data_IF_242128011195
#
_entry.id   IF_242128011195
#
_cell.length_a   1.000
_cell.length_b   1.000
_cell.length_c   1.000
_cell.angle_alpha   90.00
_cell.angle_beta   90.00
_cell.angle_gamma   90.00
#
_symmetry.space_group_name_H-M   'P 1'
#
loop_
_entity.id
_entity.type
_entity.pdbx_description
1 polymer ?
#
# COMPACT_ATOMS: atom_id res chain seq x y z
N UNK A 1 -21.27 12.10 21.55
CA UNK A 1 -20.13 11.40 21.23
C UNK A 1 -19.88 10.57 20.36
N UNK A 2 -19.01 11.21 18.80
CA UNK A 2 -18.24 10.27 17.63
C UNK A 2 -17.67 9.92 18.39
N UNK A 3 -18.08 8.58 18.35
CA UNK A 3 -16.88 7.31 17.51
C UNK A 3 -16.21 7.02 16.57
N UNK A 4 -14.70 7.23 16.66
CA UNK A 4 -13.90 7.77 15.67
C UNK A 4 -13.68 5.31 15.28
N UNK A 5 -14.53 5.76 14.60
CA UNK A 5 -13.91 3.81 13.87
C UNK A 5 -12.66 4.04 13.33
N UNK A 6 -11.41 3.53 14.44
CA UNK A 6 -10.14 3.36 13.41
C UNK A 6 -9.77 1.85 13.67
N UNK A 7 -10.31 1.46 12.04
CA UNK A 7 -10.69 0.16 11.73
C UNK A 7 -9.86 0.26 10.14
N UNK A 8 -9.32 -0.83 9.51
CA UNK A 8 -9.02 -1.23 8.65
C UNK A 8 -9.89 -0.63 7.21
N UNK A 9 -9.69 -0.32 6.25
CA UNK A 9 -10.51 -0.36 5.35
C UNK A 9 -11.50 -1.57 4.85
N UNK A 10 -12.76 -1.52 4.84
CA UNK A 10 -13.13 -2.60 4.54
C UNK A 10 -14.71 -2.12 3.71
N UNK A 11 -15.61 -2.69 2.72
CA UNK A 11 -16.57 -2.43 1.82
C UNK A 11 -17.96 -3.09 2.57
N UNK A 12 -18.67 -2.17 2.45
CA UNK A 12 -20.15 -2.34 3.09
C UNK A 12 -20.52 -3.82 2.32
N UNK A 13 -21.61 -4.61 2.90
CA UNK A 13 -22.39 -5.73 1.71
C UNK A 13 -22.70 -5.37 0.70
N UNK A 14 -23.29 -4.20 0.21
CA UNK A 14 -23.78 -3.10 -1.01
C UNK A 14 -22.73 -3.33 -2.04
N UNK A 15 -22.01 -2.96 -1.16
CA UNK A 15 -20.37 -2.41 -2.21
C UNK A 15 -20.09 -3.87 -2.53
N UNK A 16 -19.81 -4.59 -1.89
CA UNK A 16 -19.40 -5.99 -2.59
C UNK A 16 -20.27 -6.80 -3.43
N UNK A 17 -21.42 -6.79 -3.06
CA UNK A 17 -22.46 -6.99 -4.33
C UNK A 17 -22.66 -6.48 -5.44
N UNK A 18 -21.70 -5.23 -5.22
CA UNK A 18 -21.83 -4.39 -6.61
C UNK A 18 -20.63 -4.36 -7.34
N UNK A 19 -19.25 -5.02 -6.36
CA UNK A 19 -17.83 -5.41 -7.41
C UNK A 19 -18.32 -6.66 -7.67
N UNK A 20 -19.20 -7.68 -7.61
CA UNK A 20 -19.42 -9.32 -7.81
C UNK A 20 -20.35 -8.92 -8.99
N UNK A 21 -21.14 -7.96 -8.76
CA UNK A 21 -22.11 -7.81 -10.62
C UNK A 21 -21.75 -7.65 -11.60
N UNK A 22 -20.52 -6.63 -11.31
CA UNK A 22 -19.80 -6.37 -12.57
C UNK A 22 -18.26 -6.71 -12.41
N UNK A 23 -18.03 -8.04 -12.78
CA UNK A 23 -16.55 -8.37 -12.29
C UNK A 23 -15.65 -8.30 -13.47
N UNK A 24 -16.44 -7.60 -14.94
CA UNK A 24 -15.58 -7.02 -15.72
C UNK A 24 -15.38 -6.03 -15.59
N UNK A 25 -15.86 -5.10 -14.97
CA UNK A 25 -15.15 -4.02 -14.63
C UNK A 25 -14.39 -3.61 -13.33
N UNK A 26 -14.61 -4.30 -12.47
CA UNK A 26 -13.91 -4.68 -11.05
C UNK A 26 -12.85 -5.88 -10.67
N UNK A 27 -12.32 -6.78 -11.97
CA UNK A 27 -11.45 -7.65 -11.85
C UNK A 27 -10.44 -7.05 -12.27
N UNK A 28 -9.23 -6.82 -11.93
CA UNK A 28 -8.00 -6.79 -12.35
C UNK A 28 -7.44 -8.66 -12.37
N UNK A 29 -6.74 -8.90 -13.29
CA UNK A 29 -6.03 -10.22 -13.40
C UNK A 29 -4.62 -9.68 -13.11
N UNK A 30 -3.26 -10.62 -12.08
CA UNK A 30 -2.02 -10.33 -12.47
C UNK A 30 -1.31 -11.30 -13.64
N UNK A 31 -0.29 -10.68 -14.54
CA UNK A 31 -0.01 -11.36 -15.53
C UNK A 31 1.25 -11.60 -15.10
N UNK A 32 2.16 -12.85 -14.97
CA UNK A 32 3.10 -13.00 -15.01
C UNK A 32 4.41 -12.86 -16.28
N UNK A 33 5.54 -11.70 -15.74
CA UNK A 33 6.30 -10.97 -16.54
C UNK A 33 7.80 -11.86 -16.84
N UNK A 34 7.89 -13.29 -15.62
CA UNK A 34 9.53 -13.92 -15.88
C UNK A 34 9.85 -12.93 -15.03
N UNK A 35 11.50 -13.34 -15.01
CA UNK A 35 12.52 -13.17 -13.37
C UNK A 35 12.15 -11.85 -12.40
N UNK A 36 11.98 -10.75 -13.18
CA UNK A 36 11.54 -9.40 -13.19
C UNK A 36 10.36 -9.75 -11.71
N UNK A 37 9.01 -10.33 -12.18
CA UNK A 37 8.21 -10.78 -11.46
C UNK A 37 8.94 -11.82 -10.10
N UNK A 38 9.58 -12.36 -10.29
CA UNK A 38 10.09 -13.34 -9.34
C UNK A 38 10.99 -12.47 -8.24
N UNK A 39 11.92 -11.86 -8.51
CA UNK A 39 12.69 -10.98 -7.57
C UNK A 39 11.54 -9.82 -7.16
N UNK A 40 10.67 -9.51 -7.45
CA UNK A 40 9.78 -8.90 -6.54
C UNK A 40 8.91 -9.36 -5.58
N UNK A 41 8.29 -10.31 -6.06
CA UNK A 41 7.76 -11.55 -4.98
C UNK A 41 8.73 -11.79 -4.33
N UNK A 42 10.11 -12.43 -4.37
CA UNK A 42 11.43 -12.91 -3.78
C UNK A 42 11.70 -11.40 -2.54
N UNK A 43 11.84 -10.34 -2.81
CA UNK A 43 11.42 -9.30 -2.37
C UNK A 43 10.80 -8.51 -0.83
N UNK A 44 9.31 -9.01 -1.50
CA UNK A 44 8.11 -8.63 -0.75
C UNK A 44 7.78 -9.65 0.77
N UNK A 45 8.32 -10.93 0.08
CA UNK A 45 8.02 -11.88 1.26
C UNK A 45 8.91 -12.83 1.50
N UNK A 46 10.13 -13.16 1.20
CA UNK A 46 10.99 -13.34 1.56
C UNK A 46 11.59 -13.29 3.15
N UNK A 47 12.23 -13.94 3.92
CA UNK A 47 12.38 -14.16 5.23
C UNK A 47 14.17 -13.22 4.70
N UNK A 48 14.94 -14.07 3.74
CA UNK A 48 16.42 -13.53 3.73
C UNK A 48 16.49 -12.28 3.19
N UNK A 49 15.36 -11.81 2.60
CA UNK A 49 15.15 -10.08 2.17
C UNK A 49 15.14 -8.90 3.37
N UNK A 50 15.19 -8.91 4.09
CA UNK A 50 14.97 -7.81 5.40
C UNK A 50 15.85 -6.95 5.22
N UNK A 51 16.65 -6.98 4.77
CA UNK A 51 17.71 -5.48 4.71
C UNK A 51 17.32 -4.60 3.45
N UNK A 52 17.41 -5.61 2.09
CA UNK A 52 16.24 -4.89 0.84
C UNK A 52 15.45 -4.73 0.92
N UNK A 53 14.25 -4.59 1.99
CA UNK A 53 12.99 -4.45 1.89
C UNK A 53 13.17 -3.07 2.97
N UNK A 54 14.08 -2.75 4.02
CA UNK A 54 14.80 -1.37 4.11
C UNK A 54 14.85 -0.36 3.11
N UNK A 55 15.84 -1.01 2.71
CA UNK A 55 16.14 -0.03 1.24
C UNK A 55 14.97 0.66 0.42
N UNK A 56 14.44 -0.76 -0.12
CA UNK A 56 13.06 -0.75 -0.72
C UNK A 56 12.08 0.65 -0.52
N UNK A 57 11.90 0.61 0.89
CA UNK A 57 10.90 1.42 1.45
C UNK A 57 11.40 2.70 1.42
N UNK A 58 12.54 2.67 2.33
CA UNK A 58 13.85 4.18 2.26
C UNK A 58 13.57 5.00 0.44
N UNK A 59 14.00 4.24 -0.13
CA UNK A 59 14.44 4.90 -1.55
C UNK A 59 12.90 5.12 -1.83
N UNK A 60 11.59 4.75 -1.79
CA UNK A 60 10.41 5.14 -2.15
C UNK A 60 10.02 6.03 -1.28
N UNK A 61 10.35 6.28 -0.53
CA UNK A 61 10.05 7.44 0.89
C UNK A 61 10.79 8.59 0.24
N UNK A 62 12.04 8.50 -0.32
CA UNK A 62 12.68 9.61 -0.33
C UNK A 62 12.66 9.93 -2.25
N UNK A 63 12.33 9.51 -3.00
CA UNK A 63 11.59 9.48 -4.12
C UNK A 63 10.32 10.31 -3.86
N UNK A 64 9.16 9.86 -3.68
CA UNK A 64 8.29 10.29 -3.01
C UNK A 64 8.22 11.96 -2.53
N UNK A 65 9.37 12.35 -1.55
CA UNK A 65 9.58 13.16 -1.02
C UNK A 65 10.19 14.13 -1.75
N UNK A 66 10.77 14.17 -3.15
CA UNK A 66 11.58 14.52 -4.52
C UNK A 66 10.46 14.80 -4.98
N UNK A 67 9.28 14.02 -5.50
CA UNK A 67 8.60 14.15 -6.59
C UNK A 67 7.87 15.21 -5.73
N UNK A 68 7.29 15.21 -4.43
CA UNK A 68 6.34 16.09 -4.02
C UNK A 68 6.90 17.59 -3.87
N UNK A 69 8.69 17.85 -3.67
CA UNK A 69 9.12 18.73 -3.82
C UNK A 69 9.18 19.75 -5.12
N UNK A 70 9.33 18.49 -6.60
CA UNK A 70 9.02 19.31 -7.78
C UNK A 70 8.07 19.15 -8.02
N UNK A 71 7.01 19.19 -6.94
CA UNK A 71 5.56 19.39 -7.96
C UNK A 71 5.36 18.46 -9.31
N UNK A 72 5.70 17.24 -9.33
CA UNK A 72 5.36 15.80 -9.91
C UNK A 72 4.00 15.48 -9.15
N UNK A 73 3.10 14.63 -10.31
CA UNK A 73 2.04 14.48 -9.87
C UNK A 73 2.18 12.20 -9.24
N UNK A 74 1.48 12.52 -8.46
CA UNK A 74 1.63 10.91 -7.57
C UNK A 74 1.24 9.65 -8.37
N UNK A 75 2.19 8.97 -8.59
CA UNK A 75 2.07 7.85 -9.48
C UNK A 75 1.02 6.35 -8.94
N UNK A 76 0.01 6.31 -9.93
CA UNK A 76 -0.73 5.22 -9.45
C UNK A 76 -0.98 4.34 -10.60
N UNK A 77 -1.10 3.60 -9.98
CA UNK A 77 -1.11 2.07 -10.62
C UNK A 77 -2.43 1.15 -11.22
N UNK A 78 -3.87 1.94 -10.37
CA UNK A 78 -4.43 1.47 -11.64
C UNK A 78 -5.12 2.83 -12.04
N UNK A 79 -5.23 2.61 -13.30
CA UNK A 79 -6.02 3.90 -13.97
C UNK A 79 -7.71 3.16 -14.66
N UNK A 80 -8.39 3.98 -15.49
CA UNK A 80 -9.67 3.65 -15.71
C UNK A 80 -9.92 2.83 -16.31
N UNK A 81 -9.57 2.06 -16.92
CA UNK A 81 -9.15 1.25 -18.04
C UNK A 81 -8.10 -0.35 -17.75
N UNK A 82 -7.59 -0.62 -16.76
CA UNK A 82 -6.45 -0.96 -16.11
C UNK A 82 -7.34 -2.35 -15.72
N UNK A 83 -6.80 -4.11 -16.89
CA UNK A 83 -7.40 -4.84 -17.12
C UNK A 83 -6.19 -5.80 -16.22
N UNK A 84 -5.01 -5.13 -16.11
CA UNK A 84 -3.75 -6.29 -15.92
C UNK A 84 -3.03 -5.82 -15.21
N UNK A 85 -2.36 -6.62 -14.36
CA UNK A 85 -1.08 -5.67 -14.14
C UNK A 85 0.10 -6.93 -13.36
N UNK A 86 1.34 -6.11 -13.67
CA UNK A 86 2.50 -7.73 -13.48
C UNK A 86 2.68 -7.54 -11.75
N UNK A 87 3.59 -8.61 -11.39
CA UNK A 87 3.75 -8.35 -9.77
C UNK A 87 4.58 -7.50 -9.59
N UNK A 88 6.08 -7.36 -10.45
CA UNK A 88 6.96 -6.05 -10.00
C UNK A 88 5.60 -5.03 -10.25
N UNK A 89 4.90 -4.23 -10.90
CA UNK A 89 4.44 -3.01 -10.79
C UNK A 89 3.79 -2.87 -9.81
N UNK A 90 2.68 -4.21 -9.41
CA UNK A 90 2.07 -4.42 -8.04
C UNK A 90 2.76 -3.70 -7.05
N UNK A 91 3.92 -5.07 -6.84
CA UNK A 91 4.99 -4.53 -5.39
C UNK A 91 5.61 -3.43 -5.64
N UNK A 92 5.93 -2.80 -6.10
CA UNK A 92 6.68 -1.30 -6.35
C UNK A 92 5.95 -0.35 -6.01
N UNK A 93 4.51 -0.14 -6.63
CA UNK A 93 3.31 0.76 -6.88
C UNK A 93 2.40 0.51 -6.25
N UNK A 94 1.28 -0.33 -5.66
CA UNK A 94 0.57 -0.58 -4.72
C UNK A 94 1.03 -1.47 -3.42
N UNK A 95 1.86 -2.33 -2.76
CA UNK A 95 2.27 -3.17 -1.94
C UNK A 95 2.89 -2.00 -1.43
N UNK A 96 4.09 -1.74 -1.91
CA UNK A 96 4.62 -0.43 -0.87
C UNK A 96 3.79 0.78 -0.10
N UNK A 97 2.91 0.62 -0.44
CA UNK A 97 2.04 2.07 0.33
C UNK A 97 1.54 1.36 1.16
N UNK A 98 0.90 0.21 0.86
CA UNK A 98 0.26 -0.34 2.50
C UNK A 98 1.33 -0.70 3.28
N UNK A 99 2.82 -1.15 2.50
CA UNK A 99 3.88 -1.28 3.73
C UNK A 99 4.14 -0.33 4.40
N UNK A 100 4.31 0.57 4.18
CA UNK A 100 4.79 2.04 4.43
C UNK A 100 3.75 2.32 5.60
N UNK A 101 2.59 2.96 4.75
CA UNK A 101 0.99 3.18 6.23
C UNK A 101 0.77 1.69 7.23
N UNK A 102 1.62 0.68 6.59
CA UNK A 102 1.38 -0.36 8.56
C UNK A 102 2.57 -0.41 9.12
N UNK A 103 3.99 0.13 8.74
CA UNK A 103 4.81 0.64 9.26
C UNK A 103 4.35 1.60 10.50
N UNK A 104 3.88 3.21 9.44
CA UNK A 104 3.58 4.24 10.01
C UNK A 104 2.62 3.93 11.44
N UNK A 105 1.44 2.87 10.91
CA UNK A 105 0.74 2.74 12.09
C UNK A 105 0.70 1.73 13.26
N UNK A 106 1.46 0.83 12.83
CA UNK A 106 2.19 -0.54 13.61
C UNK A 106 3.54 0.33 14.62
N UNK A 107 4.08 1.07 14.63
CA UNK A 107 5.86 1.38 14.87
C UNK A 107 5.40 2.79 16.15
N UNK A 108 5.72 2.25 16.93
CA UNK A 108 5.02 3.45 18.20
C UNK A 108 6.46 4.85 17.62
N UNK A 109 5.55 5.84 17.90
CA UNK A 109 6.67 6.86 17.43
C UNK A 109 7.48 7.07 18.61
N UNK A 110 8.85 7.69 18.08
CA UNK A 110 10.28 7.74 19.07
C UNK A 110 9.46 8.99 20.13
N UNK A 111 9.10 9.76 19.93
CA UNK A 111 9.10 11.37 20.81
C UNK A 111 7.66 10.92 22.08
N UNK A 112 6.69 10.35 21.38
CA UNK A 112 5.90 10.07 22.40
C UNK A 112 5.59 8.80 23.01
N UNK A 113 5.86 7.68 22.29
CA UNK A 113 5.96 6.46 22.52
C UNK A 113 4.10 5.58 21.83
N UNK A 114 3.42 6.62 21.06
CA UNK A 114 2.25 6.52 20.88
C UNK A 114 2.15 5.90 19.38
N UNK A 115 1.72 4.78 19.09
CA UNK A 115 1.13 4.62 17.75
C UNK A 115 0.00 5.51 17.59
N UNK A 116 -0.45 5.97 16.03
CA UNK A 116 -1.32 7.16 15.16
C UNK A 116 -3.01 6.69 16.01
N UNK A 117 -3.03 5.83 16.11
CA UNK A 117 -4.15 5.49 16.79
C UNK A 117 -4.84 5.30 17.88
N UNK A 118 -3.10 5.07 18.74
CA UNK A 118 -3.47 5.95 20.36
C UNK A 118 -3.74 6.95 20.39
N UNK A 119 -2.71 7.97 19.89
CA UNK A 119 -2.88 9.33 20.05
C UNK A 119 -4.22 10.26 19.70
N UNK A 120 -4.72 9.41 18.82
CA UNK A 120 -5.88 10.06 18.56
C UNK A 120 -7.24 9.24 19.85
N UNK A 121 -7.35 8.39 20.55
CA UNK A 121 -8.33 8.24 21.81
C UNK A 121 -7.31 8.87 22.84
N UNK A 122 -6.40 9.20 22.91
CA UNK A 122 -5.79 9.88 23.75
C UNK A 122 -5.77 11.89 23.88
N UNK A 123 -6.13 12.18 22.69
CA UNK A 123 -6.33 13.53 22.55
C UNK A 123 -7.93 14.03 22.56
N UNK A 124 -8.84 12.96 22.35
CA UNK A 124 -10.31 13.37 22.04
C UNK A 124 -10.88 12.93 23.58
#
# INVERSE_FOLDING_TARGET
>A
MRFLFIGLGTSTSKEAKEYFTDMVRHKIKFKYNGAQDDNAITLAFSKKKIEERKEWLTDWMEEGKRRKELGMPEVYLYEKDTKAVNYQDFVNKELVLFSNMDNERSIPCLVDGFKPGQRKVFFT
#
